data_IF_167826788049
#
_entry.id   IF_167826788049
#
_cell.length_a   1.000
_cell.length_b   1.000
_cell.length_c   1.000
_cell.angle_alpha   90.00
_cell.angle_beta   90.00
_cell.angle_gamma   90.00
#
_symmetry.space_group_name_H-M   'P 1'
#
loop_
_entity.id
_entity.type
_entity.pdbx_description
1 polymer ?
#
# COMPACT_ATOMS: atom_id res chain seq x y z
N UNK A 1 -21.61 6.91 -27.67
CA UNK A 1 -23.37 7.92 -27.13
C UNK A 1 -23.61 6.21 -27.80
N UNK A 2 -24.89 6.26 -27.13
CA UNK A 2 -26.23 4.97 -26.95
C UNK A 2 -27.10 5.67 -27.95
N UNK A 3 -27.83 4.78 -28.82
CA UNK A 3 -29.46 5.33 -29.14
C UNK A 3 -29.94 4.62 -28.35
N UNK A 4 -30.98 4.83 -27.14
CA UNK A 4 -31.76 3.83 -26.34
C UNK A 4 -33.04 4.81 -26.50
N UNK A 5 -34.39 3.94 -26.97
CA UNK A 5 -35.93 4.41 -27.28
C UNK A 5 -35.88 5.26 -28.23
N UNK A 6 -34.95 5.35 -29.03
CA UNK A 6 -34.75 6.59 -30.16
C UNK A 6 -34.23 7.86 -29.95
N UNK A 7 -33.81 7.75 -28.25
CA UNK A 7 -33.21 8.96 -27.79
C UNK A 7 -31.55 8.81 -27.84
N UNK A 8 -30.73 10.24 -28.08
CA UNK A 8 -29.08 10.08 -27.72
C UNK A 8 -29.12 9.87 -26.28
N UNK A 9 -28.15 9.15 -25.88
CA UNK A 9 -27.74 8.99 -24.54
C UNK A 9 -25.67 9.28 -24.52
N UNK A 10 -25.17 9.87 -23.51
CA UNK A 10 -23.91 10.38 -23.51
C UNK A 10 -23.86 9.40 -22.02
N UNK A 11 -22.17 8.62 -22.14
CA UNK A 11 -21.75 8.15 -20.75
C UNK A 11 -21.08 9.57 -20.24
N UNK A 12 -20.75 9.32 -19.24
CA UNK A 12 -20.09 10.01 -18.41
C UNK A 12 -19.15 10.98 -18.90
N UNK A 13 -17.91 10.62 -19.77
CA UNK A 13 -17.18 10.45 -20.63
C UNK A 13 -17.40 11.88 -21.70
N UNK A 14 -18.61 11.76 -22.26
CA UNK A 14 -19.06 12.67 -23.47
C UNK A 14 -19.89 13.28 -22.75
N UNK A 15 -20.25 13.31 -21.61
CA UNK A 15 -20.85 14.59 -20.88
C UNK A 15 -19.27 15.20 -20.88
N UNK A 16 -18.56 14.81 -19.94
CA UNK A 16 -17.48 15.63 -19.80
C UNK A 16 -16.68 16.34 -20.62
N UNK A 17 -16.98 15.29 -21.90
CA UNK A 17 -16.66 16.64 -23.34
C UNK A 17 -17.09 17.45 -23.71
N UNK A 18 -18.40 17.53 -23.53
CA UNK A 18 -19.82 18.93 -23.91
C UNK A 18 -19.54 19.66 -23.10
N UNK A 19 -19.42 19.56 -21.79
CA UNK A 19 -19.32 20.58 -20.09
C UNK A 19 -17.98 21.02 -19.95
N UNK A 20 -16.99 20.15 -21.06
CA UNK A 20 -15.19 21.00 -20.73
C UNK A 20 -14.84 20.61 -19.10
N UNK A 21 -15.44 19.67 -18.65
CA UNK A 21 -14.79 18.81 -17.32
C UNK A 21 -14.80 17.20 -18.03
N UNK A 22 -13.84 17.29 -16.74
CA UNK A 22 -13.41 15.69 -16.50
C UNK A 22 -14.54 14.64 -16.16
N UNK A 23 -14.65 13.26 -17.17
CA UNK A 23 -15.46 12.50 -16.36
C UNK A 23 -16.08 11.83 -14.90
N UNK A 24 -14.89 11.95 -14.40
CA UNK A 24 -14.73 11.59 -13.09
C UNK A 24 -15.13 13.07 -12.14
N UNK A 25 -15.00 13.95 -12.70
CA UNK A 25 -15.82 15.28 -12.04
C UNK A 25 -17.79 15.10 -12.00
N UNK A 26 -17.95 14.70 -13.50
CA UNK A 26 -19.59 14.41 -13.50
C UNK A 26 -19.61 13.38 -12.44
N UNK A 27 -19.30 12.20 -12.34
CA UNK A 27 -19.45 11.07 -11.57
C UNK A 27 -19.75 11.60 -10.09
N UNK A 28 -18.35 12.70 -9.46
CA UNK A 28 -18.90 13.24 -8.26
C UNK A 28 -19.89 13.83 -8.21
N UNK A 29 -20.12 14.86 -9.74
CA UNK A 29 -21.47 15.05 -9.41
C UNK A 29 -22.63 14.23 -9.06
N UNK A 30 -23.01 13.11 -9.93
CA UNK A 30 -23.79 12.10 -9.43
C UNK A 30 -23.83 11.69 -8.40
N UNK A 31 -22.73 11.29 -7.89
CA UNK A 31 -22.85 11.26 -6.17
C UNK A 31 -22.81 11.75 -5.37
N UNK A 32 -22.74 13.32 -4.95
CA UNK A 32 -23.21 13.93 -4.43
C UNK A 32 -24.82 14.52 -4.79
N UNK A 33 -25.26 14.58 -5.66
CA UNK A 33 -26.62 14.82 -6.02
C UNK A 33 -27.38 13.32 -5.38
N UNK A 34 -26.94 12.09 -5.76
CA UNK A 34 -27.51 11.37 -4.73
C UNK A 34 -27.38 11.32 -3.25
N UNK A 35 -26.46 12.19 -2.68
CA UNK A 35 -26.29 12.51 -1.37
C UNK A 35 -27.59 12.93 -0.68
N UNK A 36 -27.62 14.50 -1.72
CA UNK A 36 -28.61 15.43 -1.45
C UNK A 36 -30.11 14.83 -1.72
N UNK A 37 -30.21 14.03 -2.93
CA UNK A 37 -31.69 13.78 -3.17
C UNK A 37 -32.25 12.33 -1.79
N UNK A 38 -30.92 12.01 -1.19
CA UNK A 38 -30.94 10.76 0.09
C UNK A 38 -31.51 12.08 1.28
N UNK A 39 -30.92 13.29 1.19
CA UNK A 39 -31.66 14.25 2.42
C UNK A 39 -32.87 14.93 1.98
N UNK A 40 -33.97 14.73 0.91
CA UNK A 40 -34.55 15.45 0.48
C UNK A 40 -34.44 16.63 -0.56
N UNK A 41 -33.19 16.79 -0.57
CA UNK A 41 -32.62 18.22 -0.94
C UNK A 41 -32.72 18.06 -2.86
N UNK A 42 -32.95 19.19 -3.31
CA UNK A 42 -32.63 19.15 -4.97
C UNK A 42 -31.16 18.75 -5.75
N UNK A 43 -31.22 17.90 -6.47
CA UNK A 43 -30.29 17.30 -6.86
C UNK A 43 -29.33 18.20 -8.10
N UNK A 44 -28.23 18.58 -8.04
CA UNK A 44 -27.13 19.23 -8.67
C UNK A 44 -27.05 18.96 -9.77
N UNK A 45 -26.98 17.90 -10.59
CA UNK A 45 -27.65 17.13 -12.06
C UNK A 45 -28.79 16.12 -11.95
N UNK A 46 -29.14 16.59 -13.30
CA UNK A 46 -30.19 14.99 -13.95
C UNK A 46 -30.18 14.01 -13.22
N UNK A 47 -30.90 13.15 -13.13
CA UNK A 47 -30.52 11.81 -12.90
C UNK A 47 -30.30 10.67 -14.13
N UNK A 48 -29.23 10.58 -13.36
CA UNK A 48 -28.46 9.09 -15.09
C UNK A 48 -29.25 7.85 -15.31
N UNK A 49 -29.43 7.74 -16.16
CA UNK A 49 -30.26 6.22 -16.47
C UNK A 49 -29.01 5.22 -16.57
N UNK A 50 -28.91 4.32 -15.59
CA UNK A 50 -28.25 3.00 -15.46
C UNK A 50 -28.43 1.88 -16.07
N UNK A 51 -27.05 1.34 -17.39
CA UNK A 51 -27.90 0.13 -18.06
C UNK A 51 -26.45 -0.79 -17.91
N UNK A 52 -27.02 -2.01 -17.78
CA UNK A 52 -25.88 -3.25 -18.28
C UNK A 52 -25.76 -3.50 -16.42
N UNK A 53 -24.76 -4.86 -16.73
CA UNK A 53 -24.56 -5.38 -15.03
C UNK A 53 -23.74 -4.11 -14.78
N UNK A 54 -22.51 -3.60 -14.85
CA UNK A 54 -22.05 -2.98 -14.62
C UNK A 54 -22.40 -1.32 -14.03
N UNK A 55 -24.23 -0.85 -14.56
CA UNK A 55 -24.84 -0.41 -13.75
C UNK A 55 -23.62 1.54 -14.13
N UNK A 56 -23.72 1.37 -15.68
CA UNK A 56 -23.20 2.42 -16.51
C UNK A 56 -24.07 3.49 -16.98
N UNK A 57 -23.54 4.56 -16.43
CA UNK A 57 -24.17 5.96 -16.40
C UNK A 57 -24.42 6.72 -17.49
N UNK A 58 -25.63 6.72 -17.84
CA UNK A 58 -26.00 7.70 -19.26
C UNK A 58 -27.02 8.88 -18.86
N UNK A 59 -26.70 10.11 -19.47
CA UNK A 59 -27.80 11.12 -19.43
C UNK A 59 -28.11 11.39 -21.17
N UNK A 60 -29.73 11.87 -21.09
CA UNK A 60 -29.98 12.25 -22.04
C UNK A 60 -29.84 13.54 -22.41
N UNK A 61 -29.51 13.81 -24.10
CA UNK A 61 -29.77 14.72 -24.81
C UNK A 61 -30.03 15.99 -24.13
N UNK A 62 -31.80 16.06 -23.85
CA UNK A 62 -32.05 16.79 -22.61
C UNK A 62 -31.45 17.14 -21.82
N UNK A 63 -30.66 16.55 -20.72
CA UNK A 63 -30.40 16.76 -19.76
C UNK A 63 -28.86 18.17 -19.60
N UNK A 64 -28.19 17.52 -20.87
CA UNK A 64 -26.86 18.22 -21.22
C UNK A 64 -26.97 19.88 -20.76
N UNK A 65 -27.79 20.30 -21.35
CA UNK A 65 -27.91 21.99 -21.26
C UNK A 65 -28.24 21.98 -19.97
N UNK A 66 -28.61 21.40 -19.18
CA UNK A 66 -29.21 21.47 -17.45
C UNK A 66 -27.89 21.43 -16.49
N UNK A 67 -27.20 20.03 -17.45
CA UNK A 67 -25.22 19.75 -16.18
C UNK A 67 -24.51 20.87 -16.97
N UNK A 68 -24.48 21.73 -18.35
CA UNK A 68 -23.66 22.98 -18.46
C UNK A 68 -23.70 23.96 -17.87
N UNK A 69 -25.03 24.13 -17.48
CA UNK A 69 -25.36 25.64 -16.84
C UNK A 69 -24.86 24.70 -15.07
N UNK A 70 -25.11 23.98 -14.76
CA UNK A 70 -24.71 23.89 -13.90
C UNK A 70 -22.70 23.92 -13.61
N UNK A 71 -22.69 23.59 -14.59
CA UNK A 71 -20.69 23.11 -14.95
C UNK A 71 -20.15 24.92 -14.62
N UNK A 72 -21.14 26.04 -15.33
CA UNK A 72 -20.86 27.46 -15.83
C UNK A 72 -21.19 28.08 -14.67
N UNK A 73 -21.83 27.66 -13.72
CA UNK A 73 -22.44 28.19 -12.08
C UNK A 73 -21.52 27.91 -11.23
N UNK A 74 -21.09 27.10 -11.16
CA UNK A 74 -20.31 26.35 -9.45
C UNK A 74 -19.20 26.97 -9.53
N UNK A 75 -18.96 27.37 -8.58
CA UNK A 75 -17.97 28.87 -7.84
C UNK A 75 -17.55 27.49 -6.63
N UNK A 76 -15.90 27.67 -6.88
CA UNK A 76 -15.05 27.46 -5.94
C UNK A 76 -15.37 27.53 -4.13
N UNK A 77 -15.95 26.61 -3.62
CA UNK A 77 -16.40 26.25 -2.01
C UNK A 77 -17.96 25.73 -2.30
N UNK A 78 -18.68 26.22 -3.33
CA UNK A 78 -19.94 25.46 -2.95
C UNK A 78 -19.95 23.93 -2.72
N UNK A 79 -19.10 22.99 -3.08
CA UNK A 79 -18.98 21.62 -2.73
C UNK A 79 -17.98 21.31 -1.82
N UNK A 80 -17.69 22.33 -0.97
CA UNK A 80 -16.65 22.17 -0.06
C UNK A 80 -16.92 21.00 0.87
N UNK A 81 -18.68 21.17 1.39
CA UNK A 81 -18.96 19.74 2.04
C UNK A 81 -18.44 18.63 1.57
N UNK A 82 -19.21 18.51 0.76
CA UNK A 82 -19.01 16.66 -0.03
C UNK A 82 -17.12 16.31 0.23
N UNK A 83 -16.41 17.30 -0.49
CA UNK A 83 -14.89 17.68 -0.18
C UNK A 83 -14.30 16.98 1.13
N UNK A 84 -14.82 17.76 1.98
CA UNK A 84 -14.36 18.02 3.30
C UNK A 84 -14.45 15.87 3.89
N UNK A 85 -15.79 15.76 3.51
CA UNK A 85 -16.14 14.66 4.18
C UNK A 85 -15.54 12.80 3.49
N UNK A 86 -15.50 13.25 2.11
CA UNK A 86 -14.68 12.38 1.14
C UNK A 86 -13.31 11.73 2.15
N UNK A 87 -12.21 13.37 2.38
CA UNK A 87 -11.19 13.53 2.84
C UNK A 87 -11.26 12.62 4.31
N UNK A 88 -11.96 12.78 5.37
CA UNK A 88 -12.40 12.01 6.42
C UNK A 88 -13.04 10.66 6.47
N UNK A 89 -13.44 10.08 5.54
CA UNK A 89 -13.74 8.90 5.27
C UNK A 89 -12.55 8.15 4.29
N UNK A 90 -11.61 8.62 3.97
CA UNK A 90 -10.64 7.99 3.21
C UNK A 90 -9.22 7.80 4.27
N UNK A 91 -9.02 9.13 5.45
CA UNK A 91 -8.22 8.84 6.53
C UNK A 91 -8.46 7.44 7.51
N UNK A 92 -9.76 7.51 7.37
CA UNK A 92 -10.75 6.61 8.03
C UNK A 92 -10.11 5.07 7.82
N UNK A 93 -10.25 4.61 6.55
CA UNK A 93 -10.13 3.41 5.56
C UNK A 93 -8.91 3.14 5.67
N UNK A 94 -7.76 4.26 5.15
CA UNK A 94 -6.55 4.04 5.46
C UNK A 94 -5.80 3.66 6.35
N UNK A 95 -5.90 4.19 7.75
CA UNK A 95 -5.71 3.42 9.03
C UNK A 95 -5.87 1.86 9.14
N UNK A 96 -6.88 1.36 8.84
CA UNK A 96 -7.98 0.45 8.79
C UNK A 96 -6.74 -1.59 7.95
N UNK A 97 -7.06 -0.51 6.54
CA UNK A 97 -6.32 -1.28 5.25
C UNK A 97 -4.76 -1.87 5.93
N UNK A 98 -4.05 -1.22 6.97
CA UNK A 98 -2.68 -1.32 7.53
C UNK A 98 -2.01 -1.65 7.98
N UNK A 99 -3.39 -2.46 9.34
CA UNK A 99 -3.01 -3.13 10.19
C UNK A 99 -2.95 -4.84 9.88
N UNK A 100 -3.85 -5.01 8.55
CA UNK A 100 -4.08 -6.05 8.33
C UNK A 100 -3.37 -6.84 7.49
N UNK A 101 -2.59 -5.63 6.49
CA UNK A 101 -1.41 -5.88 5.05
C UNK A 101 -0.18 -6.55 5.97
N UNK A 102 0.24 -5.72 6.94
CA UNK A 102 1.35 -5.82 7.56
C UNK A 102 1.69 -7.00 8.65
N UNK A 103 0.21 -7.49 9.45
CA UNK A 103 0.27 -8.70 10.18
C UNK A 103 0.69 -9.99 9.25
N UNK A 104 -0.20 -10.44 8.11
CA UNK A 104 -0.29 -11.00 7.40
C UNK A 104 1.09 -11.07 6.31
N UNK A 105 1.99 -10.05 6.66
CA UNK A 105 3.10 -10.05 5.97
C UNK A 105 4.20 -10.95 7.13
N UNK A 106 3.99 -10.11 8.23
CA UNK A 106 4.94 -10.60 8.93
C UNK A 106 4.93 -12.32 9.51
N UNK A 107 3.93 -13.44 9.61
CA UNK A 107 3.04 -14.07 9.96
C UNK A 107 3.91 -14.99 8.66
N UNK A 108 3.80 -14.67 7.66
CA UNK A 108 4.41 -15.62 6.55
C UNK A 108 6.26 -15.37 6.50
N UNK A 109 6.42 -14.56 7.03
CA UNK A 109 8.11 -14.38 6.94
C UNK A 109 8.90 -15.15 8.66
N UNK A 110 7.31 -15.38 9.43
CA UNK A 110 8.01 -15.98 10.59
C UNK A 110 7.95 -17.26 10.08
N UNK A 111 7.35 -18.23 9.54
CA UNK A 111 7.18 -19.66 9.10
C UNK A 111 8.04 -19.76 8.02
N UNK A 112 8.39 -18.65 7.33
CA UNK A 112 9.51 -19.30 5.88
C UNK A 112 11.02 -19.12 7.23
N UNK A 113 10.82 -18.58 8.11
CA UNK A 113 12.46 -18.80 8.99
C UNK A 113 12.50 -19.76 9.76
N UNK A 114 11.26 -20.38 10.01
CA UNK A 114 11.35 -21.73 11.21
C UNK A 114 12.12 -23.20 10.11
N UNK A 115 11.79 -22.99 8.93
CA UNK A 115 12.04 -23.92 8.16
C UNK A 115 13.74 -24.11 7.39
N UNK A 116 14.09 -22.85 7.54
CA UNK A 116 15.83 -22.74 6.92
C UNK A 116 16.66 -23.93 8.48
N UNK A 117 17.38 -24.93 7.91
CA UNK A 117 18.67 -25.65 8.44
C UNK A 117 19.21 -24.82 8.91
N UNK A 118 19.78 -25.07 10.06
CA UNK A 118 21.10 -24.57 11.11
C UNK A 118 22.49 -24.46 9.51
N UNK A 119 22.44 -25.13 8.67
CA UNK A 119 23.59 -25.17 7.98
C UNK A 119 23.33 -23.55 7.31
N UNK A 120 22.27 -23.45 6.30
CA UNK A 120 21.50 -22.02 5.71
C UNK A 120 21.73 -21.02 6.91
N UNK A 121 21.10 -21.07 7.63
CA UNK A 121 21.34 -19.69 8.68
C UNK A 121 22.92 -19.45 9.16
N UNK A 122 24.06 -20.44 9.09
CA UNK A 122 25.25 -19.84 9.13
C UNK A 122 26.04 -18.94 7.60
N UNK A 123 25.51 -20.20 6.26
CA UNK A 123 25.60 -19.86 5.15
C UNK A 123 25.01 -18.29 4.98
N UNK A 124 24.05 -18.09 5.44
CA UNK A 124 23.44 -16.76 5.19
C UNK A 124 24.06 -15.27 6.39
N UNK A 125 24.70 -15.55 7.44
CA UNK A 125 24.92 -15.13 8.08
C UNK A 125 26.58 -14.74 8.17
N UNK A 126 26.93 -15.26 7.22
CA UNK A 126 28.55 -15.33 6.89
C UNK A 126 28.32 -14.40 5.36
N UNK A 127 27.91 -14.65 4.50
CA UNK A 127 27.29 -13.88 3.31
C UNK A 127 27.11 -12.43 4.00
N UNK A 128 26.55 -12.15 4.59
CA UNK A 128 26.32 -10.73 5.31
C UNK A 128 27.49 -10.23 5.97
N UNK A 129 28.41 -11.29 6.56
CA UNK A 129 29.00 -10.86 7.52
C UNK A 129 30.63 -10.35 6.42
N UNK A 130 30.74 -11.27 5.35
CA UNK A 130 31.74 -10.85 3.81
C UNK A 130 31.45 -9.26 3.46
N UNK A 131 29.90 -9.54 3.29
CA UNK A 131 29.14 -7.64 2.64
C UNK A 131 29.94 -6.74 3.44
N UNK A 132 29.18 -6.67 4.33
CA UNK A 132 29.99 -5.72 5.70
C UNK A 132 31.54 -5.46 5.36
N UNK A 133 32.21 -6.47 5.38
CA UNK A 133 34.29 -5.79 5.42
C UNK A 133 34.29 -5.59 4.21
N UNK A 134 33.30 -5.84 2.99
CA UNK A 134 33.80 -5.40 1.39
C UNK A 134 34.65 -6.48 0.84
N UNK A 135 34.78 -7.77 1.66
CA UNK A 135 35.88 -8.51 0.74
C UNK A 135 35.09 -9.17 -0.48
N UNK A 136 35.42 -9.18 -1.51
CA UNK A 136 34.74 -10.69 -2.78
C UNK A 136 34.88 -12.04 -2.36
N UNK A 137 33.62 -12.75 -2.90
CA UNK A 137 33.54 -13.66 -2.74
C UNK A 137 34.10 -15.08 -2.84
N UNK A 138 34.80 -14.44 -4.67
CA UNK A 138 35.36 -15.34 -5.50
C UNK A 138 36.44 -16.24 -4.69
N UNK A 139 37.21 -15.90 -3.88
CA UNK A 139 38.50 -16.52 -3.31
C UNK A 139 38.29 -17.00 -2.27
N UNK A 140 37.02 -17.24 -1.40
CA UNK A 140 37.24 -18.10 -0.09
C UNK A 140 36.35 -19.68 -0.49
N UNK A 141 37.45 -20.19 0.55
CA UNK A 141 37.24 -21.57 0.00
C UNK A 141 36.63 -21.89 1.29
N UNK A 142 36.02 -23.06 1.61
CA UNK A 142 35.28 -23.50 3.04
C UNK A 142 36.11 -23.93 4.17
N UNK A 143 36.86 -23.80 3.96
CA UNK A 143 38.30 -23.95 4.59
C UNK A 143 38.48 -22.77 5.32
N UNK A 144 38.66 -21.74 5.03
CA UNK A 144 39.07 -20.64 5.12
C UNK A 144 37.37 -19.87 5.82
N UNK A 145 36.25 -20.57 5.77
CA UNK A 145 35.05 -20.08 6.60
C UNK A 145 35.17 -20.55 7.43
N UNK A 146 35.68 -22.14 7.99
CA UNK A 146 35.84 -22.48 8.95
C UNK A 146 36.92 -21.89 9.92
N UNK A 147 38.16 -21.62 9.39
CA UNK A 147 39.08 -20.66 10.09
C UNK A 147 38.65 -19.31 10.73
N UNK A 148 38.04 -18.75 9.94
CA UNK A 148 36.90 -17.13 10.64
C UNK A 148 36.63 -17.56 11.89
N UNK A 149 35.46 -18.53 11.96
CA UNK A 149 34.73 -19.08 12.55
C UNK A 149 35.25 -19.37 14.06
N UNK A 150 36.47 -20.36 13.77
CA UNK A 150 37.40 -20.57 14.98
C UNK A 150 37.88 -19.16 15.37
N UNK A 151 38.79 -18.23 14.98
CA UNK A 151 39.08 -17.33 15.01
C UNK A 151 38.71 -16.35 16.07
N UNK A 152 37.28 -16.20 15.43
CA UNK A 152 36.34 -15.29 16.20
C UNK A 152 35.56 -16.00 17.53
N UNK A 153 35.25 -17.16 17.22
CA UNK A 153 35.24 -18.15 18.89
C UNK A 153 36.29 -17.91 20.08
N UNK A 154 37.78 -17.86 19.37
CA UNK A 154 38.62 -18.08 19.73
C UNK A 154 38.78 -16.46 20.76
N UNK A 155 38.49 -15.71 19.90
CA UNK A 155 38.66 -13.82 19.99
C UNK A 155 37.75 -13.82 21.24
N UNK A 156 36.14 -14.38 21.03
CA UNK A 156 35.81 -14.09 22.27
C UNK A 156 35.80 -15.05 23.56
N UNK A 157 36.08 -16.40 23.29
CA UNK A 157 36.41 -16.65 24.67
C UNK A 157 37.77 -16.23 25.52
N UNK A 158 38.58 -15.56 24.47
CA UNK A 158 39.71 -14.79 25.07
C UNK A 158 39.42 -13.69 25.66
N UNK A 159 38.61 -12.77 24.94
CA UNK A 159 38.17 -11.85 25.88
C UNK A 159 36.76 -12.17 26.86
N UNK A 160 36.25 -13.52 26.99
CA UNK A 160 35.77 -13.86 28.18
C UNK A 160 36.62 -14.14 29.44
N UNK A 161 37.54 -14.77 28.71
CA UNK A 161 38.69 -15.44 29.53
C UNK A 161 39.76 -13.73 30.39
N UNK A 162 39.52 -12.68 29.88
CA UNK A 162 39.93 -11.55 29.87
C UNK A 162 39.32 -10.69 30.72
N UNK A 163 37.66 -10.66 30.30
CA UNK A 163 36.87 -10.12 31.54
C UNK A 163 36.55 -11.19 33.05
N UNK A 164 36.86 -11.95 32.88
CA UNK A 164 36.86 -12.68 34.29
C UNK A 164 38.43 -13.36 35.08
N UNK A 165 38.38 -13.07 35.88
CA UNK A 165 39.39 -13.43 36.59
C UNK A 165 39.41 -15.43 36.71
N UNK A 166 40.12 -15.58 35.55
CA UNK A 166 40.11 -17.07 35.42
C UNK A 166 41.20 -17.72 35.47
N UNK A 167 41.63 -18.06 36.43
CA UNK A 167 43.05 -18.99 36.76
C UNK A 167 42.93 -20.00 36.76
N UNK A 168 43.66 -20.36 35.48
CA UNK A 168 44.00 -21.63 34.37
C UNK A 168 44.51 -22.56 35.44
N UNK A 169 44.06 -23.78 35.87
CA UNK A 169 45.16 -24.81 36.96
C UNK A 169 44.79 -25.94 35.87
N UNK A 170 45.45 -26.88 35.97
CA UNK A 170 45.87 -28.15 34.85
C UNK A 170 44.58 -29.03 34.98
N UNK A 171 43.58 -28.83 34.52
CA UNK A 171 42.68 -29.53 34.02
C UNK A 171 41.37 -28.96 33.77
N UNK A 172 41.37 -27.40 34.86
CA UNK A 172 39.50 -27.22 34.45
C UNK A 172 39.58 -25.55 34.70
N UNK A 173 38.54 -24.97 33.82
CA UNK A 173 38.25 -23.78 34.21
C UNK A 173 37.48 -23.52 34.92
N UNK A 174 37.90 -22.67 36.22
CA UNK A 174 36.54 -22.09 37.39
C UNK A 174 36.44 -20.49 37.13
N UNK A 175 35.03 -20.42 36.99
CA UNK A 175 34.79 -19.01 36.55
C UNK A 175 34.38 -18.76 38.42
N UNK A 176 35.36 -17.32 38.97
CA UNK A 176 35.01 -16.78 40.59
C UNK A 176 34.59 -15.68 39.91
#
# INVERSE_FOLDING_TARGET
MKIIDGQKHFTAKEVGMLVERTHLTVHLWDTWSNELAERGDKRLIPEPIKIGKQKTRYWNEKDIPAIEHFAKNIHRGDLAEFSKRQWSKKSNESSNKRGDISEKKRLKSIDAKKELSLEDKLIYTFIYLLDKEGKEISELTIEDCFAFEREKINKSLQALMDMSLVIKTDNKYVVM
#
